data_IF_880097771323
#
_entry.id   IF_880097771323
#
_cell.length_a   1.000
_cell.length_b   1.000
_cell.length_c   1.000
_cell.angle_alpha   90.00
_cell.angle_beta   90.00
_cell.angle_gamma   90.00
#
_symmetry.space_group_name_H-M   'P 1'
#
loop_
_entity.id
_entity.type
_entity.pdbx_description
1 polymer ?
#
# COMPACT_ATOMS: atom_id res chain seq x y z
N UNK A 1 6.03 -18.60 12.08
CA UNK A 1 6.35 -17.79 12.08
C UNK A 1 6.04 -16.79 11.26
N UNK A 2 6.16 -16.47 11.02
CA UNK A 2 5.52 -15.02 10.57
C UNK A 2 6.09 -15.32 8.94
N UNK A 3 5.51 -14.43 8.60
CA UNK A 3 5.76 -14.08 6.81
C UNK A 3 6.99 -13.00 7.05
N UNK A 4 7.73 -13.60 6.16
CA UNK A 4 9.04 -12.53 6.24
C UNK A 4 8.79 -12.17 5.14
N UNK A 5 8.10 -11.44 5.09
CA UNK A 5 7.89 -10.61 3.52
C UNK A 5 9.48 -9.43 3.60
N UNK A 6 9.38 -9.27 2.31
CA UNK A 6 11.02 -8.80 1.83
C UNK A 6 10.89 -7.49 1.87
N UNK A 7 11.88 -6.35 2.48
CA UNK A 7 11.99 -5.19 2.29
C UNK A 7 10.80 -4.58 3.33
N UNK A 8 10.80 -3.07 2.51
CA UNK A 8 9.87 -2.19 3.79
C UNK A 8 8.33 -2.30 3.79
N UNK A 9 8.25 -2.43 5.04
CA UNK A 9 6.64 -3.20 4.68
C UNK A 9 5.21 -2.34 4.84
N UNK A 10 5.81 -0.75 5.54
CA UNK A 10 4.89 -0.22 6.11
C UNK A 10 4.82 1.44 5.59
N UNK A 11 4.34 2.08 5.09
CA UNK A 11 4.74 3.95 4.75
C UNK A 11 3.90 4.82 5.46
N UNK A 12 3.99 5.10 6.46
CA UNK A 12 3.16 5.89 7.49
C UNK A 12 3.32 7.15 6.70
N UNK A 13 4.92 7.76 6.55
CA UNK A 13 4.92 8.91 5.49
C UNK A 13 3.98 9.07 4.63
N UNK A 14 3.61 8.29 3.82
CA UNK A 14 2.56 8.55 2.44
C UNK A 14 0.99 9.19 2.92
N UNK A 15 0.75 8.84 3.68
CA UNK A 15 -0.60 9.28 4.31
C UNK A 15 -0.90 10.77 3.93
N UNK A 16 -1.78 11.10 3.30
CA UNK A 16 -1.92 12.52 2.92
C UNK A 16 -1.48 13.08 1.59
N UNK A 17 -0.58 12.16 0.42
CA UNK A 17 0.09 12.19 -0.64
C UNK A 17 -1.28 11.59 -1.71
N UNK A 18 -0.65 11.99 -2.75
CA UNK A 18 -1.65 11.32 -4.02
C UNK A 18 -1.39 9.90 -3.92
N UNK A 19 -2.84 9.07 -4.56
CA UNK A 19 -2.09 7.91 -4.72
C UNK A 19 -1.25 7.43 -5.61
N UNK A 20 -1.16 7.91 -6.72
CA UNK A 20 -0.19 7.96 -7.70
C UNK A 20 1.54 8.21 -7.29
N UNK A 21 1.44 8.92 -6.37
CA UNK A 21 2.58 9.34 -5.93
C UNK A 21 3.40 8.51 -5.04
N UNK A 22 2.16 7.93 -3.62
CA UNK A 22 2.71 7.00 -2.75
C UNK A 22 2.83 5.24 -3.88
N UNK A 23 1.84 4.87 -4.81
CA UNK A 23 2.46 3.43 -5.47
C UNK A 23 3.65 3.95 -5.84
N UNK A 24 3.98 4.80 -6.50
CA UNK A 24 5.32 4.98 -7.20
C UNK A 24 6.66 4.65 -6.21
N UNK A 25 6.35 5.67 -5.06
CA UNK A 25 7.31 5.31 -4.11
C UNK A 25 7.50 4.03 -3.56
N UNK A 26 6.25 3.32 -3.23
CA UNK A 26 6.23 2.24 -2.52
C UNK A 26 7.21 1.20 -3.51
N UNK A 27 6.85 1.11 -4.96
CA UNK A 27 7.18 0.34 -5.72
C UNK A 27 9.12 0.40 -5.89
N UNK A 28 8.98 2.00 -5.66
CA UNK A 28 10.65 2.20 -5.71
C UNK A 28 11.33 1.57 -4.38
N UNK A 29 11.10 1.63 -3.38
CA UNK A 29 11.54 1.86 -2.06
C UNK A 29 11.77 0.05 -1.98
N UNK A 30 10.62 -0.60 -2.22
CA UNK A 30 10.51 -2.21 -2.12
C UNK A 30 10.01 -2.23 -3.70
N UNK A 31 10.96 -3.10 -4.57
CA UNK A 31 10.64 -3.64 -6.02
C UNK A 31 9.73 -5.16 -5.89
N UNK A 32 9.51 -5.73 -4.57
CA UNK A 32 9.19 -7.20 -5.07
C UNK A 32 7.89 -6.63 -4.59
N UNK A 33 7.44 -5.76 -4.41
CA UNK A 33 5.81 -5.41 -4.36
C UNK A 33 5.33 -4.94 -5.32
N UNK A 34 3.63 -4.83 -5.62
CA UNK A 34 2.94 -4.53 -6.26
C UNK A 34 2.33 -3.31 -6.17
N UNK A 35 1.76 -2.17 -6.13
CA UNK A 35 0.94 -1.14 -5.38
C UNK A 35 0.00 -1.10 -6.22
N UNK A 36 -1.39 -0.73 -5.30
CA UNK A 36 -2.60 -0.89 -5.66
C UNK A 36 -3.35 -0.02 -5.27
N UNK A 37 -4.01 0.98 -5.93
CA UNK A 37 -4.88 1.96 -5.56
C UNK A 37 -5.86 1.38 -5.38
N UNK A 38 -6.83 1.06 -4.10
CA UNK A 38 -8.15 1.08 -4.18
C UNK A 38 -8.86 1.99 -3.23
N UNK A 39 -10.12 1.97 -3.25
CA UNK A 39 -10.69 3.12 -2.35
C UNK A 39 -10.87 2.55 -1.10
N UNK A 40 -11.24 3.81 -0.41
CA UNK A 40 -10.64 3.60 1.25
C UNK A 40 -12.06 3.02 1.37
N UNK A 41 -13.16 3.09 1.08
CA UNK A 41 -14.43 2.12 1.28
C UNK A 41 -13.86 0.36 0.80
N UNK A 42 -13.02 0.31 -0.33
CA UNK A 42 -13.24 -0.76 -0.47
C UNK A 42 -12.81 -2.01 0.67
N UNK A 43 -13.28 -3.00 0.00
CA UNK A 43 -13.21 -4.28 1.54
C UNK A 43 -12.60 -5.35 0.73
N UNK A 44 -11.41 -5.66 0.93
CA UNK A 44 -10.32 -6.12 0.27
C UNK A 44 -10.64 -8.03 0.46
N UNK A 45 -10.01 -8.90 -0.18
CA UNK A 45 -10.11 -9.99 0.42
C UNK A 45 -9.25 -10.28 1.57
N UNK A 46 -9.12 -11.33 2.23
CA UNK A 46 -8.88 -11.99 3.60
C UNK A 46 -7.23 -12.39 3.31
N UNK A 47 -6.74 -12.75 2.17
CA UNK A 47 -5.80 -13.64 1.52
C UNK A 47 -4.90 -12.22 1.91
N UNK A 48 -3.28 -12.88 2.83
CA UNK A 48 -2.55 -12.23 3.38
C UNK A 48 -1.24 -12.17 2.17
N UNK A 49 -0.85 -11.27 1.30
CA UNK A 49 0.46 -11.67 0.28
C UNK A 49 1.72 -10.27 1.02
N UNK A 50 2.44 -11.14 0.36
CA UNK A 50 3.80 -10.41 0.54
C UNK A 50 4.82 -9.35 -0.45
N UNK A 51 3.70 -9.58 -1.65
CA UNK A 51 3.72 -9.10 -3.16
C UNK A 51 2.69 -8.08 -3.07
N UNK A 52 2.06 -7.80 -2.32
CA UNK A 52 0.54 -6.50 -2.51
C UNK A 52 0.83 -5.47 -1.55
N UNK A 53 0.85 -4.30 -1.87
CA UNK A 53 0.32 -2.90 -0.56
C UNK A 53 -1.03 -2.16 -1.28
N UNK A 54 -2.16 -2.55 -0.62
CA UNK A 54 -3.03 -1.95 -1.09
C UNK A 54 -2.85 -0.07 -0.59
N UNK A 55 -2.61 0.57 -1.52
CA UNK A 55 -2.90 2.05 -1.29
C UNK A 55 -4.37 3.01 -1.46
N UNK A 56 -5.10 2.54 0.11
CA UNK A 56 -6.00 3.06 0.60
C UNK A 56 -6.57 5.15 -0.11
N UNK A 57 -7.16 4.98 -0.78
CA UNK A 57 -7.40 6.66 -1.24
C UNK A 57 -8.74 7.38 -0.79
N UNK A 58 -8.90 8.29 -0.52
CA UNK A 58 -10.54 8.77 -0.67
C UNK A 58 -10.78 9.76 -1.85
N UNK A 59 -12.14 10.09 -1.78
CA UNK A 59 -12.69 10.44 -2.79
C UNK A 59 -11.78 11.79 -3.68
N UNK A 60 -10.97 12.00 -3.21
CA UNK A 60 -10.12 13.17 -3.47
C UNK A 60 -8.90 12.56 -4.13
N UNK A 61 -8.78 10.99 -4.49
CA UNK A 61 -7.12 10.78 -5.31
C UNK A 61 -6.25 10.66 -3.55
N UNK A 62 -6.56 11.21 -2.52
CA UNK A 62 -5.93 11.27 -1.28
C UNK A 62 -5.50 9.89 -0.19
N UNK A 63 -4.06 9.60 -0.43
CA UNK A 63 -3.88 8.33 0.92
C UNK A 63 -4.91 8.77 2.25
N UNK A 64 -5.36 7.87 2.61
CA UNK A 64 -5.99 7.79 3.68
C UNK A 64 -5.81 6.99 4.71
N UNK A 65 -4.78 6.20 4.66
CA UNK A 65 -4.80 5.32 6.03
C UNK A 65 -3.34 4.48 5.42
N UNK A 66 -2.35 4.19 6.21
CA UNK A 66 -0.82 3.34 5.71
C UNK A 66 -1.12 2.58 5.56
N UNK A 67 -0.15 2.52 4.21
CA UNK A 67 0.06 1.75 3.16
C UNK A 67 0.66 0.59 3.84
N UNK A 68 0.40 -0.54 3.64
CA UNK A 68 1.62 -1.72 4.15
C UNK A 68 1.04 -2.86 3.31
N UNK A 69 2.45 -3.99 3.38
CA UNK A 69 2.19 -4.97 2.92
C UNK A 69 1.34 -6.17 3.34
N UNK A 70 0.61 -6.49 2.44
CA UNK A 70 -0.73 -7.68 2.82
C UNK A 70 -1.92 -7.72 1.96
#
# INVERSE_FOLDING_TARGET
>A
MSSDCQGKQSWPELVGVRGEVAEATIERENPAVNAVIVPERSIGDTQFRCDRVRVRVDDNGIVSSVPRVG
#
